data_IF_915236581187
#
_entry.id   IF_915236581187
#
_cell.length_a   1.000
_cell.length_b   1.000
_cell.length_c   1.000
_cell.angle_alpha   90.00
_cell.angle_beta   90.00
_cell.angle_gamma   90.00
#
_symmetry.space_group_name_H-M   'P 1'
#
loop_
_entity.id
_entity.type
_entity.pdbx_description
1 polymer ?
#
# COMPACT_ATOMS: atom_id res chain seq x y z
N UNK A 1 18.76 16.76 -14.00
CA UNK A 1 18.69 16.77 -12.85
C UNK A 1 17.36 16.47 -11.97
N UNK A 2 16.38 16.72 -13.47
CA UNK A 2 14.80 16.99 -12.74
C UNK A 2 14.24 15.52 -12.65
N UNK A 3 14.32 14.60 -13.46
CA UNK A 3 14.47 13.26 -13.79
C UNK A 3 14.34 12.14 -12.21
N UNK A 4 15.52 12.45 -11.60
CA UNK A 4 16.02 11.87 -10.36
C UNK A 4 15.64 12.19 -8.93
N UNK A 5 15.09 13.52 -9.17
CA UNK A 5 14.01 14.06 -7.88
C UNK A 5 12.62 13.70 -8.26
N UNK A 6 11.87 13.88 -9.24
CA UNK A 6 10.85 13.36 -9.46
C UNK A 6 10.80 11.87 -9.47
N UNK A 7 11.58 10.85 -9.30
CA UNK A 7 12.00 9.85 -8.95
C UNK A 7 11.73 9.44 -7.16
N UNK A 8 12.57 10.61 -6.81
CA UNK A 8 12.34 10.90 -5.23
C UNK A 8 11.53 10.74 -4.63
N UNK A 9 10.46 12.11 -5.42
CA UNK A 9 9.25 12.79 -4.67
C UNK A 9 8.15 11.24 -5.17
N UNK A 10 8.23 10.49 -6.21
CA UNK A 10 7.54 9.46 -6.42
C UNK A 10 7.60 8.26 -5.54
N UNK A 11 8.85 7.89 -5.01
CA UNK A 11 8.91 7.29 -3.77
C UNK A 11 8.26 7.98 -2.82
N UNK A 12 8.56 8.87 -2.34
CA UNK A 12 8.05 9.65 -1.14
C UNK A 12 6.53 9.68 -0.85
N UNK A 13 6.06 9.72 -2.12
CA UNK A 13 4.37 10.01 -2.17
C UNK A 13 4.28 8.37 -2.81
N UNK A 14 4.75 7.34 -2.99
CA UNK A 14 4.39 5.86 -2.99
C UNK A 14 4.48 5.44 -1.12
N UNK A 15 5.25 5.42 -0.84
CA UNK A 15 5.89 5.40 0.33
C UNK A 15 4.89 5.96 1.63
N UNK A 16 4.23 7.26 1.61
CA UNK A 16 3.72 7.77 2.14
C UNK A 16 2.17 7.19 2.06
N UNK A 17 2.02 6.38 0.74
CA UNK A 17 0.89 5.70 0.29
C UNK A 17 0.78 4.56 1.13
N UNK A 18 1.74 3.64 1.68
CA UNK A 18 1.39 2.77 1.89
C UNK A 18 0.91 2.10 3.43
N UNK A 19 0.94 3.63 4.23
CA UNK A 19 0.46 3.17 5.58
C UNK A 19 -1.11 2.95 4.98
N UNK A 20 -2.07 3.99 4.98
CA UNK A 20 -3.27 4.17 4.16
C UNK A 20 -3.81 2.42 4.02
N UNK A 21 -2.83 2.27 3.00
CA UNK A 21 -2.89 1.26 1.99
C UNK A 21 -3.12 -0.14 2.63
N UNK A 22 -2.30 0.02 3.89
CA UNK A 22 -2.39 -1.48 5.05
C UNK A 22 -3.17 -1.39 5.45
N UNK A 23 -3.61 0.07 6.47
CA UNK A 23 -4.96 -0.15 7.39
C UNK A 23 -6.33 -0.40 6.29
N UNK A 24 -6.41 0.07 4.65
CA UNK A 24 -7.65 -0.20 3.93
C UNK A 24 -7.54 -1.94 3.96
N UNK A 25 -6.20 -2.56 3.70
CA UNK A 25 -6.08 -3.64 3.65
C UNK A 25 -6.74 -4.79 4.88
N UNK A 26 -6.26 -4.05 5.67
CA UNK A 26 -6.70 -4.99 7.19
C UNK A 26 -7.99 -5.01 7.48
N UNK A 27 -8.62 -3.42 7.19
CA UNK A 27 -10.04 -3.39 7.24
C UNK A 27 -10.82 -4.06 6.31
N UNK A 28 -10.29 -4.65 5.04
CA UNK A 28 -11.12 -5.33 4.40
C UNK A 28 -11.08 -6.85 4.37
N UNK A 29 -9.61 -6.88 4.66
CA UNK A 29 -9.49 -8.26 5.04
C UNK A 29 -10.13 -9.49 6.28
N UNK A 30 -10.24 -8.08 7.44
CA UNK A 30 -10.59 -8.74 8.33
C UNK A 30 -12.11 -7.79 9.32
N UNK A 31 -12.66 -7.16 8.22
CA UNK A 31 -13.88 -6.36 8.67
C UNK A 31 -14.67 -6.45 7.75
N UNK A 32 -15.72 -6.64 7.28
CA UNK A 32 -17.12 -6.38 6.36
C UNK A 32 -17.38 -4.87 5.60
N UNK A 33 -16.51 -4.02 6.42
CA UNK A 33 -16.77 -2.39 6.39
C UNK A 33 -16.82 -1.75 4.87
N UNK A 34 -15.37 -2.66 4.54
CA UNK A 34 -15.13 -2.45 2.90
C UNK A 34 -14.79 -3.43 1.93
N UNK A 35 -15.85 -3.76 1.26
CA UNK A 35 -15.71 -4.52 0.29
C UNK A 35 -14.90 -3.98 -1.05
N UNK A 36 -13.90 -4.68 -1.18
CA UNK A 36 -12.68 -4.49 -2.63
C UNK A 36 -13.49 -5.37 -3.61
N UNK A 37 -13.94 -4.51 -4.58
CA UNK A 37 -13.86 -5.33 -6.31
C UNK A 37 -12.78 -5.65 -7.28
N UNK A 38 -12.72 -6.57 -7.62
CA UNK A 38 -11.43 -6.70 -8.42
C UNK A 38 -11.36 -5.44 -9.64
N UNK A 39 -10.42 -5.17 -9.69
CA UNK A 39 -8.93 -5.73 -9.58
C UNK A 39 -8.55 -5.23 -7.68
N UNK A 40 -9.30 -4.44 -7.34
CA UNK A 40 -8.42 -4.01 -5.76
C UNK A 40 -8.56 -4.89 -4.68
N UNK A 41 -9.02 -6.03 -4.92
CA UNK A 41 -9.37 -7.23 -3.88
C UNK A 41 -7.60 -7.95 -3.36
N UNK A 42 -7.18 -7.61 -4.99
CA UNK A 42 -5.52 -8.33 -4.12
C UNK A 42 -4.52 -7.63 -3.11
N UNK A 43 -5.23 -5.99 -2.56
CA UNK A 43 -4.82 -5.69 -1.33
C UNK A 43 -4.74 -6.60 -0.35
N UNK A 44 -5.99 -7.63 -0.17
CA UNK A 44 -6.76 -8.37 0.93
C UNK A 44 -5.37 -9.06 0.84
N UNK A 45 -4.73 -9.88 -0.30
CA UNK A 45 -3.74 -10.85 -0.59
C UNK A 45 -2.77 -10.79 0.54
N UNK A 46 -2.79 -12.22 1.24
CA UNK A 46 -1.87 -11.98 2.19
C UNK A 46 -0.09 -11.61 1.63
N UNK A 47 0.66 -12.51 0.18
CA UNK A 47 1.64 -11.39 -0.02
C UNK A 47 1.80 -9.97 -0.32
N UNK A 48 0.73 -9.38 -0.60
CA UNK A 48 0.61 -7.58 -0.97
C UNK A 48 1.08 -7.24 0.30
N UNK A 49 -0.14 -7.91 1.36
CA UNK A 49 -0.24 -6.98 2.63
C UNK A 49 1.41 -7.55 3.48
N UNK A 50 2.22 -8.72 3.43
CA UNK A 50 3.40 -9.00 3.93
C UNK A 50 4.22 -7.98 3.23
N UNK A 51 4.34 -7.47 1.80
CA UNK A 51 5.18 -6.54 1.19
C UNK A 51 4.83 -4.78 1.84
N UNK A 52 3.76 -4.86 1.74
CA UNK A 52 3.02 -3.36 2.36
C UNK A 52 3.72 -3.04 3.83
N UNK A 53 4.08 -4.74 4.54
CA UNK A 53 4.26 -4.49 5.99
C UNK A 53 6.08 -3.97 6.07
N UNK A 54 6.08 -4.92 5.42
CA UNK A 54 7.48 -5.05 5.07
C UNK A 54 8.36 -3.43 4.95
N UNK A 55 7.29 -3.07 3.38
CA UNK A 55 8.04 -1.42 2.99
C UNK A 55 7.90 -0.15 3.83
N UNK A 56 6.54 -0.50 4.99
CA UNK A 56 6.11 0.66 6.14
C UNK A 56 7.37 0.27 7.34
N UNK A 57 8.10 -1.22 7.70
CA UNK A 57 8.84 -1.67 8.55
C UNK A 57 10.26 -0.93 7.91
N UNK A 58 10.50 -0.61 6.44
CA UNK A 58 11.79 -0.47 6.01
C UNK A 58 11.97 1.47 6.00
N UNK A 59 10.76 2.34 6.14
CA UNK A 59 11.43 3.44 5.84
C UNK A 59 11.56 4.54 6.73
#
# INVERSE_FOLDING_TARGET
MDIFTAFGLSVSAGLNAYIPLLIVAFAAKYTDWITLDSPWDVITNWWVIGVLLVLVLVE
#
